data_IF_871678732701
#
_entry.id   IF_871678732701
#
_cell.length_a   1.000
_cell.length_b   1.000
_cell.length_c   1.000
_cell.angle_alpha   90.00
_cell.angle_beta   90.00
_cell.angle_gamma   90.00
#
_symmetry.space_group_name_H-M   'P 1'
#
loop_
_entity.id
_entity.type
_entity.pdbx_description
1 polymer ?
#
# COMPACT_ATOMS: atom_id res chain seq x y z
N UNK A 1 29.47 4.01 -21.17
CA UNK A 1 28.21 3.42 -19.70
C UNK A 1 27.56 4.49 -18.78
N UNK A 2 26.29 4.94 -18.42
CA UNK A 2 25.86 5.84 -17.77
C UNK A 2 26.40 5.24 -15.97
N UNK A 3 26.51 5.89 -15.27
CA UNK A 3 26.27 5.53 -13.89
C UNK A 3 25.84 6.71 -13.35
N UNK A 4 25.15 6.60 -12.58
CA UNK A 4 24.29 7.57 -11.44
C UNK A 4 23.11 6.69 -11.22
N UNK A 5 22.18 7.27 -9.99
CA UNK A 5 21.19 6.38 -9.18
C UNK A 5 19.41 5.93 -9.60
N UNK A 6 20.09 7.51 -10.61
CA UNK A 6 18.36 7.57 -11.81
C UNK A 6 18.31 6.32 -12.60
N UNK A 7 19.76 4.98 -12.39
CA UNK A 7 19.55 4.39 -13.43
C UNK A 7 18.77 3.09 -12.87
N UNK A 8 17.24 2.70 -13.37
CA UNK A 8 16.54 1.47 -13.12
C UNK A 8 15.58 1.30 -11.77
N UNK A 9 14.85 2.36 -11.18
CA UNK A 9 13.91 2.43 -11.02
C UNK A 9 12.73 1.95 -12.21
N UNK A 10 12.93 0.51 -12.04
CA UNK A 10 11.67 -0.21 -12.70
C UNK A 10 10.42 -0.34 -12.12
N UNK A 11 9.44 0.12 -12.48
CA UNK A 11 7.83 0.44 -11.76
C UNK A 11 7.97 -0.65 -11.50
N UNK A 12 7.82 -1.36 -10.01
CA UNK A 12 7.54 -2.90 -9.83
C UNK A 12 5.78 -2.83 -8.91
N UNK A 13 5.25 -1.91 -9.64
CA UNK A 13 3.61 -1.75 -9.13
C UNK A 13 4.16 -1.82 -7.60
N UNK A 14 2.52 -2.17 -7.07
CA UNK A 14 2.21 -2.42 -5.67
C UNK A 14 3.48 -3.69 -4.89
N UNK A 15 3.91 -3.30 -3.91
CA UNK A 15 5.18 -3.93 -2.97
C UNK A 15 4.51 -4.45 -1.90
N UNK A 16 4.45 -5.50 -1.25
CA UNK A 16 4.37 -5.42 0.58
C UNK A 16 5.37 -4.60 1.12
N UNK A 17 4.72 -3.80 1.76
CA UNK A 17 5.58 -2.71 2.60
C UNK A 17 5.86 -3.32 4.08
N UNK A 18 4.72 -4.04 4.37
CA UNK A 18 5.08 -4.64 5.89
C UNK A 18 3.61 -5.26 6.20
N UNK A 19 3.22 -5.40 7.68
CA UNK A 19 1.96 -6.39 7.69
C UNK A 19 1.23 -4.89 8.91
N UNK A 20 -0.42 -5.50 8.44
CA UNK A 20 -1.45 -4.30 9.32
C UNK A 20 -1.84 -5.25 10.47
N UNK A 21 -2.10 -4.94 11.43
CA UNK A 21 -3.23 -6.05 12.42
C UNK A 21 -4.25 -4.99 13.00
N UNK A 22 -5.52 -4.72 13.01
CA UNK A 22 -6.67 -3.89 13.24
C UNK A 22 -6.99 -4.70 14.89
N UNK A 23 -7.02 -3.57 15.22
CA UNK A 23 -7.62 -4.05 16.88
C UNK A 23 -9.36 -3.55 16.96
N UNK A 24 -10.10 -3.83 17.77
CA UNK A 24 -11.25 -3.45 18.12
C UNK A 24 -10.61 -1.58 18.85
N UNK A 25 -11.73 -0.75 18.88
CA UNK A 25 -11.74 0.48 19.09
C UNK A 25 -10.89 1.64 17.92
N UNK A 26 -10.15 1.30 16.81
CA UNK A 26 -9.85 2.16 16.80
C UNK A 26 -8.49 1.47 16.55
N UNK A 27 -7.94 0.98 17.08
CA UNK A 27 -6.31 0.63 16.51
C UNK A 27 -5.56 -0.25 16.02
N UNK A 28 -4.77 0.24 15.06
CA UNK A 28 -3.80 -0.39 13.93
C UNK A 28 -2.76 -0.20 14.55
N UNK A 29 -2.06 -1.66 14.38
CA UNK A 29 -0.51 -1.77 14.29
C UNK A 29 0.24 -2.28 13.56
N UNK A 30 1.11 -1.17 12.55
CA UNK A 30 2.03 -1.84 11.34
C UNK A 30 3.23 -1.87 11.88
N UNK A 31 3.55 -2.68 10.58
CA UNK A 31 5.32 -2.77 10.62
C UNK A 31 5.66 -2.37 9.25
N UNK A 32 6.34 -1.97 8.89
CA UNK A 32 7.47 -1.32 7.94
C UNK A 32 8.72 -2.17 7.50
N UNK A 33 8.06 -3.12 6.52
CA UNK A 33 9.42 -3.77 6.05
C UNK A 33 10.62 -3.00 6.15
N UNK A 34 12.20 -3.36 6.16
CA UNK A 34 12.99 -2.70 6.03
C UNK A 34 13.07 -1.54 6.30
N UNK A 35 13.15 -1.13 7.69
CA UNK A 35 13.11 -0.13 8.26
C UNK A 35 13.37 -0.16 9.32
N UNK A 36 14.19 0.68 10.61
CA UNK A 36 14.74 0.98 11.71
C UNK A 36 13.64 1.99 12.47
N UNK A 37 14.12 2.48 13.54
CA UNK A 37 13.81 3.63 14.64
C UNK A 37 13.23 4.46 13.79
N UNK A 38 13.72 5.20 13.00
CA UNK A 38 13.38 5.97 12.36
C UNK A 38 12.61 5.85 11.04
N UNK A 39 11.39 5.56 10.78
CA UNK A 39 10.99 4.98 9.76
C UNK A 39 10.78 5.60 8.69
N UNK A 40 10.52 7.21 8.59
CA UNK A 40 10.71 8.03 7.59
C UNK A 40 11.50 8.02 7.06
N UNK A 41 12.62 8.11 8.03
CA UNK A 41 13.86 8.55 6.84
C UNK A 41 14.60 7.07 6.35
N UNK A 42 13.95 5.91 6.75
CA UNK A 42 14.42 4.78 5.87
C UNK A 42 13.29 4.39 4.47
N UNK A 43 12.48 4.36 4.73
CA UNK A 43 11.31 4.13 3.86
C UNK A 43 10.06 6.13 3.93
N UNK A 44 11.16 6.27 3.49
CA UNK A 44 10.14 7.32 3.10
C UNK A 44 8.59 7.53 2.51
N UNK A 45 8.82 6.68 1.44
CA UNK A 45 7.67 6.30 0.49
C UNK A 45 6.71 5.85 1.22
N UNK A 46 6.85 4.98 2.31
CA UNK A 46 5.64 3.67 2.90
C UNK A 46 5.02 4.95 3.66
N UNK A 47 5.90 5.44 4.79
CA UNK A 47 6.06 6.77 5.83
C UNK A 47 4.74 7.70 5.20
N UNK A 48 5.14 8.23 4.10
CA UNK A 48 4.26 8.94 3.80
C UNK A 48 3.31 8.24 3.28
N UNK A 49 2.73 7.16 2.69
CA UNK A 49 1.69 6.62 2.89
C UNK A 49 0.77 5.91 3.81
N UNK A 50 1.40 5.77 4.53
CA UNK A 50 0.42 5.42 6.05
C UNK A 50 0.20 7.21 6.90
N UNK A 51 1.05 8.00 6.79
CA UNK A 51 0.44 9.15 7.17
C UNK A 51 -1.00 9.34 6.59
N UNK A 52 -0.65 9.43 4.83
CA UNK A 52 -2.12 9.60 4.28
C UNK A 52 -3.25 9.00 4.93
N UNK A 53 -2.92 7.62 4.93
CA UNK A 53 -4.32 6.91 4.93
C UNK A 53 -4.81 6.92 6.35
N UNK A 54 -3.81 7.38 7.39
CA UNK A 54 -4.50 7.39 8.52
C UNK A 54 -5.31 9.02 8.67
N UNK A 55 -4.69 9.91 8.37
CA UNK A 55 -4.96 11.18 7.90
C UNK A 55 -7.05 11.11 6.80
N UNK A 56 -6.85 10.17 6.19
CA UNK A 56 -7.84 9.94 5.38
C UNK A 56 -9.28 9.06 6.11
N UNK A 57 -8.70 8.52 7.22
CA UNK A 57 -9.24 7.26 7.72
C UNK A 57 -9.56 6.15 7.01
N UNK A 58 -8.90 5.97 6.05
CA UNK A 58 -8.56 4.99 5.09
C UNK A 58 -7.70 3.40 5.93
N UNK A 59 -8.70 2.29 4.91
CA UNK A 59 -7.59 0.69 5.29
C UNK A 59 -6.49 0.92 4.67
N UNK A 60 -5.26 0.32 5.68
CA UNK A 60 -4.27 -0.12 5.25
C UNK A 60 -4.38 -1.41 3.77
N UNK A 61 -5.38 -2.30 4.01
CA UNK A 61 -5.52 -3.63 3.16
C UNK A 61 -6.96 -3.73 3.55
N UNK A 62 -7.07 -4.91 2.60
CA UNK A 62 -8.47 -5.52 2.82
C UNK A 62 -8.64 -6.60 3.81
N UNK A 63 -9.58 -6.67 4.69
CA UNK A 63 -9.39 -7.91 5.74
C UNK A 63 -9.78 -9.36 5.11
N UNK A 64 -8.76 -9.69 5.85
CA UNK A 64 -8.48 -10.87 5.79
C UNK A 64 -9.93 -11.75 6.36
N UNK A 65 -10.13 -12.88 5.54
CA UNK A 65 -11.51 -14.20 6.17
C UNK A 65 -11.18 -14.32 7.59
N UNK A 66 -11.99 -14.50 8.19
CA UNK A 66 -11.66 -15.16 9.90
C UNK A 66 -11.39 -16.30 9.91
N UNK A 67 -10.16 -16.76 11.12
CA UNK A 67 -9.65 -17.65 11.31
C UNK A 67 -10.13 -19.06 11.46
N UNK A 68 -11.42 -19.05 12.13
CA UNK A 68 -12.31 -20.18 11.56
C UNK A 68 -12.57 -20.77 10.06
N UNK A 69 -12.57 -19.64 9.41
CA UNK A 69 -12.83 -19.65 7.86
C UNK A 69 -11.71 -20.50 7.57
N UNK A 70 -11.00 -19.88 7.59
CA UNK A 70 -9.23 -20.44 7.29
C UNK A 70 -8.77 -21.53 7.44
N UNK A 71 -8.93 -21.53 8.71
CA UNK A 71 -8.72 -23.26 9.56
C UNK A 71 -9.37 -24.27 8.77
N UNK A 72 -10.41 -23.91 8.36
CA UNK A 72 -11.75 -25.41 7.76
C UNK A 72 -11.73 -25.33 6.30
N UNK A 73 -11.03 -24.49 5.60
CA UNK A 73 -10.61 -24.38 4.10
C UNK A 73 -9.50 -25.83 3.40
N UNK A 74 -10.00 -26.12 2.24
CA UNK A 74 -8.66 -27.03 1.69
C UNK A 74 -8.18 -26.21 1.16
N UNK A 75 -6.53 -26.23 1.06
CA UNK A 75 -5.13 -25.97 0.48
C UNK A 75 -6.12 -25.42 -0.46
N UNK A 76 -6.74 -25.71 -1.71
CA UNK A 76 -6.74 -24.95 -3.09
C UNK A 76 -7.61 -24.05 -2.78
N UNK A 77 -8.59 -24.22 -1.95
CA UNK A 77 -9.53 -23.20 -1.50
C UNK A 77 -8.69 -21.75 -0.53
N UNK A 78 -7.71 -22.01 0.11
CA UNK A 78 -7.09 -21.11 0.55
C UNK A 78 -6.04 -20.42 -0.02
N UNK A 79 -5.32 -21.14 -1.02
CA UNK A 79 -4.67 -20.49 -2.27
C UNK A 79 -5.13 -19.46 -2.95
N UNK A 80 -6.19 -20.05 -3.53
CA UNK A 80 -7.61 -19.13 -4.31
C UNK A 80 -7.47 -17.88 -3.31
N UNK A 81 -8.46 -17.91 -2.18
CA UNK A 81 -8.77 -16.86 -1.22
C UNK A 81 -7.29 -15.94 -1.40
N UNK A 82 -6.16 -16.24 -0.82
CA UNK A 82 -5.02 -15.48 -0.69
C UNK A 82 -4.47 -14.66 -1.85
N UNK A 83 -4.62 -15.41 -2.96
CA UNK A 83 -4.06 -14.91 -4.56
C UNK A 83 -5.64 -13.56 -4.74
N UNK A 84 -6.68 -14.06 -4.66
CA UNK A 84 -7.91 -12.83 -4.73
C UNK A 84 -7.37 -11.77 -3.52
N UNK A 85 -7.29 -11.64 -2.66
CA UNK A 85 -6.98 -10.99 -1.39
C UNK A 85 -5.51 -10.16 -1.97
N UNK A 86 -4.65 -10.59 -2.32
CA UNK A 86 -3.13 -10.29 -2.80
C UNK A 86 -3.30 -9.19 -4.04
N UNK A 87 -4.04 -10.08 -5.02
CA UNK A 87 -4.71 -8.53 -6.07
C UNK A 87 -5.46 -7.53 -5.76
N UNK A 88 -6.75 -7.90 -4.73
CA UNK A 88 -7.32 -6.67 -4.08
C UNK A 88 -6.32 -5.56 -3.32
N UNK A 89 -5.22 -6.57 -2.49
CA UNK A 89 -4.44 -5.38 -1.60
C UNK A 89 -3.59 -4.53 -2.51
N UNK A 90 -2.99 -5.14 -3.99
CA UNK A 90 -2.49 -4.43 -4.85
C UNK A 90 -2.75 -3.15 -5.77
N UNK A 91 -4.42 -3.00 -5.92
CA UNK A 91 -5.31 -2.57 -6.52
C UNK A 91 -6.02 -1.25 -5.09
N UNK A 92 -6.36 -0.43 -6.01
CA UNK A 92 -7.42 0.88 -5.60
C UNK A 92 -8.28 0.17 -4.41
N UNK A 93 -8.80 0.83 -3.43
CA UNK A 93 -8.04 1.69 -2.81
C UNK A 93 -7.01 1.67 -2.11
N UNK A 94 -6.56 0.82 -2.40
CA UNK A 94 -5.54 0.48 -1.22
C UNK A 94 -4.09 0.76 -1.28
N UNK A 95 -3.66 1.04 -2.43
CA UNK A 95 -2.53 1.04 -3.58
C UNK A 95 -2.80 2.05 -4.81
N UNK A 96 -1.90 3.10 -5.25
CA UNK A 96 -1.91 3.49 -6.85
C UNK A 96 -3.29 4.57 -6.42
N UNK A 97 -3.79 5.13 -5.42
CA UNK A 97 -4.71 6.45 -5.83
C UNK A 97 -3.78 7.64 -6.04
N UNK A 98 -2.65 8.07 -6.51
CA UNK A 98 -1.70 8.97 -6.69
C UNK A 98 -2.03 8.97 -8.43
N UNK A 99 -1.94 8.24 -8.94
CA UNK A 99 -2.23 8.78 -10.54
C UNK A 99 -3.07 9.38 -11.13
N UNK A 100 -4.29 9.12 -10.94
CA UNK A 100 -5.69 10.21 -10.59
C UNK A 100 -5.35 11.86 -10.61
N UNK A 101 -5.31 11.87 -9.03
CA UNK A 101 -4.82 13.43 -8.56
C UNK A 101 -3.77 13.75 -8.76
N UNK A 102 -2.79 13.36 -9.00
CA UNK A 102 -1.42 13.80 -9.50
C UNK A 102 -2.06 15.00 -11.05
N UNK A 103 -2.24 14.30 -11.80
CA UNK A 103 -2.35 14.41 -13.50
C UNK A 103 -3.49 15.73 -13.32
N UNK A 104 -4.28 15.23 -13.07
CA UNK A 104 -5.59 16.80 -12.62
C UNK A 104 -5.01 17.98 -12.03
N UNK A 105 -4.15 17.95 -10.94
CA UNK A 105 -3.53 18.79 -10.35
C UNK A 105 -2.22 19.55 -11.55
N UNK A 106 -1.73 18.93 -12.27
CA UNK A 106 -0.39 19.66 -13.27
C UNK A 106 -1.58 20.35 -14.65
N UNK A 107 -2.93 19.32 -15.04
CA UNK A 107 -3.61 20.12 -15.91
C UNK A 107 -4.23 21.17 -15.66
N UNK A 108 -4.80 21.21 -14.30
CA UNK A 108 -4.88 22.84 -13.67
C UNK A 108 -4.56 23.54 -13.60
N UNK A 109 -2.87 23.66 -13.53
CA UNK A 109 -2.30 24.32 -13.04
C UNK A 109 -1.80 25.25 -14.65
N UNK A 110 -1.70 24.30 -15.40
CA UNK A 110 -1.77 24.74 -16.88
C UNK A 110 -2.76 25.13 -17.69
N UNK A 111 -3.53 24.91 -17.35
CA UNK A 111 -5.09 25.51 -17.81
C UNK A 111 -5.45 27.06 -17.26
N UNK A 112 -4.74 27.10 -15.60
CA UNK A 112 -4.57 28.59 -15.02
C UNK A 112 -3.52 29.43 -16.06
N UNK A 113 -2.87 29.03 -16.57
CA UNK A 113 -1.24 29.56 -17.05
C UNK A 113 -1.58 30.12 -18.30
N UNK A 114 -2.99 29.47 -18.88
CA UNK A 114 -3.06 30.39 -20.39
C UNK A 114 -4.42 31.21 -20.90
#
# INVERSE_FOLDING_TARGET
PKFGPDLQVAPTGAQMGGSVVDYENGLSFLTVHGSGHMVPQFRPQAALHMVRKVLGDEMFSPPLPEDGILESMSEREFQKAMDEWTDAARSPPYVGVEEEEGATLMQRAEQLMA
#
